data_IF_673445677821
#
_entry.id   IF_673445677821
#
_cell.length_a   1.000
_cell.length_b   1.000
_cell.length_c   1.000
_cell.angle_alpha   90.00
_cell.angle_beta   90.00
_cell.angle_gamma   90.00
#
_symmetry.space_group_name_H-M   'P 1'
#
loop_
_entity.id
_entity.type
_entity.pdbx_description
1 polymer ?
#
# COMPACT_ATOMS: atom_id res chain seq x y z
N UNK A 1 5.46 -23.58 -15.74
CA UNK A 1 4.26 -23.35 -14.57
C UNK A 1 3.79 -21.81 -15.42
N UNK A 2 3.08 -21.98 -15.84
CA UNK A 2 2.12 -20.52 -16.64
C UNK A 2 2.04 -19.57 -15.43
N UNK A 3 2.11 -18.62 -15.38
CA UNK A 3 1.94 -17.24 -15.07
C UNK A 3 0.08 -16.95 -14.75
N UNK A 4 -0.29 -16.91 -14.08
CA UNK A 4 -1.61 -16.57 -14.14
C UNK A 4 -1.83 -14.81 -13.92
N UNK A 5 -1.08 -14.94 -14.84
CA UNK A 5 -0.95 -13.07 -15.71
C UNK A 5 -1.73 -12.42 -15.75
N UNK A 6 -2.79 -12.96 -15.81
CA UNK A 6 -4.70 -12.47 -16.08
C UNK A 6 -4.86 -11.65 -14.80
N UNK A 7 -4.93 -12.21 -13.83
CA UNK A 7 -5.15 -11.25 -12.62
C UNK A 7 -4.73 -11.09 -12.01
N UNK A 8 -2.88 -11.17 -11.77
CA UNK A 8 -2.38 -9.92 -10.97
C UNK A 8 -2.19 -8.28 -12.46
N UNK A 9 -2.44 -8.53 -13.58
CA UNK A 9 -2.10 -7.64 -14.71
C UNK A 9 -3.70 -6.85 -14.52
N UNK A 10 -4.93 -7.31 -14.20
CA UNK A 10 -6.40 -6.94 -13.94
C UNK A 10 -6.08 -6.20 -12.73
N UNK A 11 -5.76 -6.30 -11.50
CA UNK A 11 -5.19 -5.90 -10.31
C UNK A 11 -4.58 -5.06 -10.40
N UNK A 12 -3.40 -5.04 -11.47
CA UNK A 12 -2.42 -3.75 -11.84
C UNK A 12 -3.37 -2.66 -12.35
N UNK A 13 -4.10 -2.82 -13.55
CA UNK A 13 -4.74 -1.92 -14.25
C UNK A 13 -5.75 -1.28 -13.12
N UNK A 14 -6.36 -1.95 -12.64
CA UNK A 14 -7.64 -1.52 -11.95
C UNK A 14 -6.64 -0.40 -10.54
N UNK A 15 -5.42 -0.30 -9.92
CA UNK A 15 -5.03 -0.10 -9.05
C UNK A 15 -4.37 1.28 -10.04
N UNK A 16 -3.52 1.55 -11.17
CA UNK A 16 -3.59 2.24 -12.20
C UNK A 16 -4.24 3.64 -12.49
N UNK A 17 -5.84 3.14 -12.73
CA UNK A 17 -7.25 3.45 -13.32
C UNK A 17 -7.27 3.99 -11.92
N UNK A 18 -7.46 3.44 -10.63
CA UNK A 18 -7.98 4.36 -9.43
C UNK A 18 -7.36 5.80 -9.36
N UNK A 19 -6.21 5.52 -9.15
CA UNK A 19 -4.93 6.40 -9.08
C UNK A 19 -5.00 7.74 -10.50
N UNK A 20 -5.69 7.41 -11.12
CA UNK A 20 -5.50 8.68 -12.55
C UNK A 20 -6.87 9.11 -12.25
N UNK A 21 -7.98 8.32 -12.01
CA UNK A 21 -9.32 8.92 -11.72
C UNK A 21 -9.46 10.27 -11.49
N UNK A 22 -9.19 10.65 -9.80
CA UNK A 22 -9.32 11.55 -9.30
C UNK A 22 -8.04 11.72 -8.32
N UNK A 23 -7.65 13.31 -8.51
CA UNK A 23 -6.25 13.29 -7.48
C UNK A 23 -6.44 13.19 -5.67
N UNK A 24 -8.21 13.08 -5.53
CA UNK A 24 -8.16 12.34 -3.76
C UNK A 24 -7.93 10.93 -3.49
N UNK A 25 -8.04 10.19 -5.10
CA UNK A 25 -7.78 8.82 -4.83
C UNK A 25 -6.01 8.19 -4.65
N UNK A 26 -6.03 8.58 -3.52
CA UNK A 26 -4.17 8.10 -2.97
C UNK A 26 -4.19 6.96 -2.21
N UNK A 27 -4.80 6.16 -1.95
CA UNK A 27 -4.44 5.19 -0.88
C UNK A 27 -4.93 4.02 -1.43
N UNK A 28 -4.11 2.75 -1.99
CA UNK A 28 -4.55 1.47 -2.09
C UNK A 28 -4.29 0.55 -1.07
N UNK A 29 -4.66 -0.76 -0.35
CA UNK A 29 -4.46 -1.47 0.53
C UNK A 29 -4.61 -2.67 -0.23
N UNK A 30 -3.34 -3.72 -0.86
CA UNK A 30 -3.22 -4.74 -1.26
C UNK A 30 -3.51 -5.74 -0.46
N UNK A 31 -4.39 -6.78 -0.21
CA UNK A 31 -4.55 -8.01 1.01
C UNK A 31 -4.37 -9.03 0.53
N UNK A 32 -3.42 -10.34 0.77
CA UNK A 32 -3.47 -11.34 0.20
C UNK A 32 -2.18 -12.58 1.02
N UNK A 33 -2.38 -13.97 1.03
CA UNK A 33 -1.70 -14.58 1.29
C UNK A 33 0.42 -14.63 1.15
N UNK A 34 0.99 -15.14 1.62
CA UNK A 34 2.00 -15.28 1.20
C UNK A 34 2.34 -15.54 -0.64
N UNK A 35 3.25 -15.08 -0.90
CA UNK A 35 3.19 -15.89 -2.28
C UNK A 35 2.39 -15.72 -3.37
N UNK A 36 1.24 -14.41 -3.01
CA UNK A 36 0.43 -13.93 -3.50
C UNK A 36 0.84 -12.87 -5.02
N UNK A 37 1.73 -12.32 -4.93
CA UNK A 37 2.23 -10.88 -5.61
C UNK A 37 2.39 -9.87 -4.73
N UNK A 38 1.66 -9.46 -3.90
CA UNK A 38 1.42 -8.14 -3.45
C UNK A 38 2.75 -7.24 -3.32
N UNK A 39 3.68 -7.46 -3.06
CA UNK A 39 5.13 -6.33 -3.04
C UNK A 39 5.38 -6.31 -4.65
N UNK A 40 5.37 -7.53 -5.47
CA UNK A 40 5.37 -6.97 -6.89
C UNK A 40 4.28 -6.40 -7.76
N UNK A 41 3.23 -6.27 -7.16
CA UNK A 41 1.97 -5.58 -7.47
C UNK A 41 2.30 -3.75 -6.44
N UNK A 42 2.76 -3.78 -5.94
CA UNK A 42 2.73 -2.73 -5.23
C UNK A 42 3.76 -1.86 -6.18
N UNK A 43 5.46 -2.66 -6.17
CA UNK A 43 6.05 -2.26 -6.77
C UNK A 43 5.51 -1.75 -8.61
N UNK A 44 5.05 -2.23 -9.11
CA UNK A 44 4.46 -2.07 -10.29
C UNK A 44 3.52 -1.17 -10.70
N UNK A 45 2.48 -0.73 -9.05
CA UNK A 45 1.80 0.23 -9.31
C UNK A 45 2.67 1.65 -8.98
N UNK A 46 3.52 1.64 -8.02
CA UNK A 46 4.19 2.89 -8.18
C UNK A 46 5.96 2.34 -8.01
N UNK A 47 6.07 2.75 -9.21
CA UNK A 47 7.52 2.42 -9.95
C UNK A 47 8.37 2.89 -9.10
N UNK A 48 8.37 4.15 -9.00
CA UNK A 48 9.59 4.79 -8.02
C UNK A 48 8.91 5.76 -6.16
N UNK A 49 8.23 4.25 -6.22
CA UNK A 49 7.40 4.80 -4.84
C UNK A 49 8.95 3.95 -4.08
N UNK A 50 8.83 4.98 -3.03
CA UNK A 50 9.53 4.38 -2.06
C UNK A 50 9.10 3.63 -0.47
N UNK A 51 9.71 2.42 -0.74
CA UNK A 51 9.55 1.31 0.41
C UNK A 51 10.11 1.61 1.96
N UNK A 52 9.06 2.03 2.66
CA UNK A 52 9.12 2.04 4.01
C UNK A 52 10.09 0.95 4.70
N UNK A 53 11.19 0.90 5.52
CA UNK A 53 11.28 -0.32 5.87
C UNK A 53 10.90 -0.30 7.47
N UNK A 54 10.67 -1.28 8.18
CA UNK A 54 10.45 -1.64 9.67
C UNK A 54 11.34 -1.24 10.51
N UNK A 55 12.60 -0.99 10.19
CA UNK A 55 13.71 -1.08 10.69
C UNK A 55 13.82 0.66 11.04
N UNK A 56 13.37 1.06 10.45
CA UNK A 56 13.78 2.96 10.46
C UNK A 56 13.06 3.41 11.51
N UNK A 57 13.93 3.52 12.65
CA UNK A 57 13.73 4.17 14.23
C UNK A 57 12.93 5.41 13.98
N UNK A 58 11.76 4.47 14.65
CA UNK A 58 11.11 5.73 14.94
C UNK A 58 10.80 7.11 14.31
N UNK A 59 10.22 6.96 13.42
CA UNK A 59 9.34 7.94 12.35
C UNK A 59 9.62 9.68 12.86
N UNK A 60 11.04 9.99 12.29
CA UNK A 60 11.65 11.10 13.25
C UNK A 60 10.83 12.35 12.68
N UNK A 61 10.63 13.63 12.86
CA UNK A 61 9.93 14.43 11.89
C UNK A 61 11.24 14.88 10.97
N UNK A 62 12.63 14.35 10.79
CA UNK A 62 13.28 14.72 9.58
C UNK A 62 12.61 13.23 8.70
N UNK A 63 12.43 12.25 8.96
CA UNK A 63 12.05 11.09 7.88
C UNK A 63 10.87 11.41 7.39
N UNK A 64 9.93 11.75 7.94
CA UNK A 64 8.47 11.98 8.19
C UNK A 64 8.84 13.38 6.88
N UNK A 65 8.96 14.32 7.36
CA UNK A 65 9.50 15.02 6.54
C UNK A 65 9.89 15.08 4.55
N UNK A 66 11.00 14.08 5.08
CA UNK A 66 11.47 13.42 3.95
C UNK A 66 10.58 12.52 2.68
N UNK A 67 9.35 12.41 2.91
CA UNK A 67 8.02 11.80 2.39
C UNK A 67 7.33 12.55 1.47
N UNK A 68 7.49 14.14 2.05
CA UNK A 68 6.96 15.26 1.16
C UNK A 68 6.52 15.01 0.05
N UNK A 69 7.62 14.37 -0.99
CA UNK A 69 7.66 15.04 -2.24
C UNK A 69 8.07 13.18 -3.01
N UNK A 70 7.30 12.02 -2.23
CA UNK A 70 7.44 10.69 -2.40
C UNK A 70 5.57 9.97 -2.21
N UNK A 71 5.73 9.27 -3.30
CA UNK A 71 4.80 8.07 -3.58
C UNK A 71 5.39 6.65 -2.06
N UNK A 72 4.47 6.60 -1.83
CA UNK A 72 5.44 5.57 -0.09
C UNK A 72 4.56 3.88 -0.63
N UNK A 73 5.37 3.06 -0.65
CA UNK A 73 4.87 1.82 -0.03
C UNK A 73 5.24 1.05 1.04
N UNK A 74 4.20 1.13 1.50
CA UNK A 74 4.09 0.30 3.40
C UNK A 74 3.88 -1.74 2.71
N UNK A 75 5.00 -2.16 3.34
CA UNK A 75 4.94 -3.30 2.49
C UNK A 75 4.52 -3.74 4.03
N UNK A 76 3.86 -5.56 3.97
CA UNK A 76 3.78 -5.62 5.28
C UNK A 76 3.38 -5.31 6.68
N UNK A 77 2.32 -4.57 6.76
CA UNK A 77 2.01 -3.40 7.43
C UNK A 77 2.05 -3.48 9.23
N UNK A 78 1.56 -4.85 9.48
CA UNK A 78 1.55 -5.67 10.51
C UNK A 78 3.30 -5.89 11.59
N UNK A 79 4.40 -5.39 10.44
CA UNK A 79 5.89 -4.90 10.81
C UNK A 79 6.27 -3.63 11.62
N UNK A 80 5.26 -2.85 11.74
CA UNK A 80 5.13 -1.76 12.13
C UNK A 80 4.55 -1.33 13.06
N UNK A 81 4.95 -0.29 13.83
CA UNK A 81 4.34 0.32 14.89
C UNK A 81 3.19 1.76 14.37
N UNK A 82 1.47 0.86 14.59
CA UNK A 82 0.82 2.06 13.44
C UNK A 82 0.42 3.32 13.81
N UNK A 83 0.72 3.71 15.01
CA UNK A 83 0.91 5.11 14.94
C UNK A 83 1.99 5.62 14.05
N UNK A 84 2.86 5.41 13.93
CA UNK A 84 4.10 5.28 12.54
C UNK A 84 3.82 5.10 11.39
N UNK A 85 3.24 4.46 11.18
CA UNK A 85 2.53 3.89 9.66
C UNK A 85 1.14 5.08 9.41
N UNK A 86 0.44 5.06 10.90
CA UNK A 86 -0.85 6.87 10.52
C UNK A 86 0.16 7.83 10.15
N UNK A 87 1.36 8.40 10.94
CA UNK A 87 1.91 9.07 10.39
C UNK A 87 2.62 9.20 8.74
N UNK A 88 3.14 8.28 8.27
CA UNK A 88 3.18 8.56 7.24
C UNK A 88 2.34 8.62 5.96
N UNK A 89 1.39 7.67 6.68
CA UNK A 89 -0.15 8.40 5.45
C UNK A 89 -0.32 9.36 5.37
N UNK A 90 -0.87 9.91 6.23
CA UNK A 90 -1.37 11.10 6.84
C UNK A 90 -0.27 12.38 5.70
N UNK A 91 0.98 12.43 6.38
CA UNK A 91 1.80 13.42 5.79
C UNK A 91 1.93 13.24 4.48
N UNK A 92 1.74 11.79 3.59
CA UNK A 92 1.79 11.92 2.39
C UNK A 92 1.00 12.10 1.63
N UNK A 93 -0.60 11.69 2.15
CA UNK A 93 -1.79 11.91 1.76
C UNK A 93 -1.88 13.66 1.77
N UNK A 94 -1.83 14.27 2.52
CA UNK A 94 -1.25 16.11 2.95
C UNK A 94 -0.34 16.85 1.94
N UNK A 95 0.20 15.89 1.21
CA UNK A 95 1.14 16.25 0.14
C UNK A 95 0.63 16.06 -1.23
N UNK A 96 -0.47 15.13 -0.92
CA UNK A 96 -0.96 14.56 -2.57
C UNK A 96 -0.05 13.40 -2.74
N UNK A 97 0.29 12.85 -2.32
CA UNK A 97 1.11 11.66 -2.61
C UNK A 97 0.30 10.50 -2.33
N UNK A 98 0.84 9.42 -3.18
CA UNK A 98 0.12 8.34 -3.15
C UNK A 98 0.92 7.28 -2.13
N UNK A 99 -0.17 6.14 -1.42
CA UNK A 99 0.15 5.17 -0.56
C UNK A 99 -0.18 4.00 -0.96
N UNK A 100 0.49 3.15 -0.75
CA UNK A 100 0.12 1.45 -0.95
C UNK A 100 0.48 0.96 0.26
N UNK A 101 -0.89 0.50 0.96
CA UNK A 101 -0.41 -0.70 2.04
C UNK A 101 -0.43 -1.81 1.63
N UNK A 102 0.27 -2.96 2.14
CA UNK A 102 0.07 -4.43 1.94
C UNK A 102 0.12 -5.33 2.99
N UNK A 103 -0.56 -6.16 3.46
CA UNK A 103 0.09 -7.03 4.15
C UNK A 103 -1.77 -7.98 3.90
N UNK A 104 -1.50 -9.35 5.36
CA UNK A 104 -2.20 -10.38 4.95
C UNK A 104 -3.66 -10.15 5.44
N UNK A 105 -4.63 -11.22 4.88
CA UNK A 105 -6.16 -11.14 5.22
C UNK A 105 -6.51 -11.50 6.69
N UNK A 106 -5.68 -11.39 7.39
CA UNK A 106 -5.76 -11.55 8.91
C UNK A 106 -5.74 -10.32 9.39
N UNK A 107 -5.10 -9.25 8.87
CA UNK A 107 -4.83 -8.26 9.10
C UNK A 107 -6.05 -7.01 8.86
N UNK A 108 -6.90 -7.33 8.43
CA UNK A 108 -7.62 -6.27 7.67
C UNK A 108 -8.27 -5.37 8.32
N UNK A 109 -8.46 -5.77 10.02
CA UNK A 109 -8.98 -5.26 10.72
C UNK A 109 -8.15 -4.45 10.99
N UNK A 110 -6.63 -4.52 11.49
CA UNK A 110 -5.88 -3.16 11.55
C UNK A 110 -5.73 -2.53 10.57
N UNK A 111 -6.16 -2.58 9.18
CA UNK A 111 -6.14 -1.48 8.07
C UNK A 111 -7.45 -0.71 8.33
N UNK A 112 -8.36 -1.51 8.84
CA UNK A 112 -9.87 -0.47 8.98
C UNK A 112 -9.34 0.40 10.14
N UNK A 113 -9.20 0.03 10.92
CA UNK A 113 -8.32 0.92 12.14
C UNK A 113 -7.35 1.85 12.19
N UNK A 114 -6.77 2.10 11.11
CA UNK A 114 -6.09 3.00 10.29
C UNK A 114 -6.85 3.82 9.43
N UNK A 115 -7.56 3.28 8.67
CA UNK A 115 -8.39 3.94 7.97
C UNK A 115 -9.77 4.91 8.34
N UNK A 116 -9.81 4.40 9.33
CA UNK A 116 -11.09 5.33 10.20
C UNK A 116 -10.07 6.52 10.62
N UNK A 117 -8.96 6.53 10.38
CA UNK A 117 -8.28 7.81 11.19
C UNK A 117 -7.84 8.93 10.14
N UNK A 118 -8.44 8.27 8.66
CA UNK A 118 -8.72 9.10 7.69
C UNK A 118 -9.11 10.15 7.42
N UNK A 119 -8.93 11.44 6.89
CA UNK A 119 -9.82 12.56 6.28
C UNK A 119 -11.11 12.04 5.62
N UNK A 120 -12.27 12.25 6.15
CA UNK A 120 -13.62 11.96 5.23
C UNK A 120 -13.84 11.64 3.38
N UNK A 121 -12.83 12.60 3.05
CA UNK A 121 -13.06 12.34 1.74
C UNK A 121 -11.79 11.29 0.75
N UNK A 122 -10.79 10.97 1.63
CA UNK A 122 -9.97 9.83 1.01
C UNK A 122 -10.64 8.20 1.26
N UNK A 123 -10.94 7.78 0.06
CA UNK A 123 -11.77 6.39 -0.24
C UNK A 123 -10.76 5.74 -0.23
N UNK A 124 -10.31 4.60 0.15
CA UNK A 124 -9.09 3.46 0.22
C UNK A 124 -9.67 2.66 -0.66
N UNK A 125 -8.67 2.31 -1.86
CA UNK A 125 -9.20 1.25 -2.77
C UNK A 125 -8.45 -0.08 -2.22
N UNK A 126 -9.09 -1.14 -2.34
CA UNK A 126 -9.22 -2.48 -1.47
C UNK A 126 -9.18 -3.39 -2.59
N UNK A 127 -7.60 -4.26 -2.62
CA UNK A 127 -7.48 -5.22 -3.52
C UNK A 127 -7.32 -6.32 -3.01
N UNK A 128 -8.04 -7.40 -3.26
CA UNK A 128 -7.55 -9.00 -2.37
C UNK A 128 -7.42 -9.54 -3.83
N UNK A 129 -5.94 -9.96 -3.09
CA UNK A 129 -5.38 -11.32 -3.88
C UNK A 129 -5.79 -12.49 -3.56
N UNK A 130 -6.54 -13.54 -4.34
CA UNK A 130 -6.50 -15.22 -3.79
C UNK A 130 -5.16 -15.83 -3.92
N UNK A 131 -4.99 -16.15 -2.73
CA UNK A 131 -3.82 -16.91 -2.73
C UNK A 131 -4.10 -18.90 -3.76
N UNK A 132 -3.56 -18.61 -4.99
CA UNK A 132 -3.37 -19.65 -5.26
C UNK A 132 -1.72 -19.35 -6.14
N UNK A 133 -0.67 -20.14 -5.44
CA UNK A 133 0.52 -21.02 -6.38
C UNK A 133 0.96 -19.77 -7.56
N UNK A 134 1.17 -18.54 -7.55
CA UNK A 134 1.09 -17.98 -8.79
C UNK A 134 3.13 -17.03 -8.61
N UNK A 135 3.12 -17.77 -7.85
CA UNK A 135 5.10 -17.63 -7.38
C UNK A 135 6.08 -18.23 -6.93
N UNK A 136 6.03 -19.93 -7.44
CA UNK A 136 7.67 -20.57 -7.63
C UNK A 136 8.31 -19.40 -8.36
N UNK A 137 9.81 -18.47 -8.38
CA UNK A 137 10.74 -18.44 -9.09
C UNK A 137 11.37 -19.58 -8.77
#
# INVERSE_FOLDING_TARGET
>A
MKFNNNQNEKCLNKVLSFFSEKDTNLIVVIIGPSGSGKTLLAKRALIDGLFISPDEPIAGEKFIQSLSNKDIIVDDVVLFDMRNVLKYVLHSLASGRKVILTGRPEDESLYQKLLLNLPKEISPLFIKLAGENSLYL
#
